data_IF_747257006146
#
_entry.id   IF_747257006146
#
_cell.length_a   1.000
_cell.length_b   1.000
_cell.length_c   1.000
_cell.angle_alpha   90.00
_cell.angle_beta   90.00
_cell.angle_gamma   90.00
#
_symmetry.space_group_name_H-M   'P 1'
#
loop_
_entity.id
_entity.type
_entity.pdbx_description
1 polymer ?
#
# COMPACT_ATOMS: atom_id res chain seq x y z
N UNK A 1 -4.97 23.96 -16.28
CA UNK A 1 -5.39 23.32 -14.74
C UNK A 1 -4.28 22.87 -14.24
N UNK A 2 -3.63 23.03 -13.66
CA UNK A 2 -2.26 22.64 -13.01
C UNK A 2 -2.86 21.52 -12.06
N UNK A 3 -2.25 20.15 -12.68
CA UNK A 3 -2.36 18.94 -11.59
C UNK A 3 -2.19 19.09 -10.44
N UNK A 4 -3.75 19.37 -9.38
CA UNK A 4 -3.18 19.31 -7.93
C UNK A 4 -2.06 17.96 -7.55
N UNK A 5 -1.01 18.35 -6.92
CA UNK A 5 0.28 17.53 -6.52
C UNK A 5 -0.15 16.29 -5.47
N UNK A 6 -1.32 15.96 -5.79
CA UNK A 6 -2.44 14.88 -4.88
C UNK A 6 -1.48 13.38 -5.59
N UNK A 7 -1.11 12.54 -4.29
CA UNK A 7 -0.84 11.51 -4.12
C UNK A 7 -2.01 10.98 -4.54
N UNK A 8 -2.16 10.08 -5.99
CA UNK A 8 -3.52 9.51 -6.05
C UNK A 8 -2.96 7.55 -6.70
N UNK A 9 -4.44 7.07 -7.28
CA UNK A 9 -3.59 5.66 -7.73
C UNK A 9 -4.15 4.56 -6.83
N UNK A 10 -3.35 3.18 -7.01
CA UNK A 10 -3.01 1.85 -6.16
C UNK A 10 -1.56 2.53 -5.85
N UNK A 11 -0.91 2.42 -4.91
CA UNK A 11 0.31 2.30 -3.87
C UNK A 11 0.27 1.24 -3.45
N UNK A 12 1.56 0.22 -3.95
CA UNK A 12 0.84 -1.05 -3.01
C UNK A 12 2.07 -0.93 -1.65
N UNK A 13 1.32 -1.49 -0.90
CA UNK A 13 2.29 -1.59 0.31
C UNK A 13 3.14 -3.09 0.49
N UNK A 14 4.49 -3.35 -0.72
CA UNK A 14 4.43 -4.12 -1.04
C UNK A 14 5.57 -4.50 0.60
N UNK A 15 5.55 -6.29 -0.25
CA UNK A 15 6.10 -7.51 0.95
C UNK A 15 8.21 -7.09 1.29
N UNK A 16 8.32 -7.56 2.39
CA UNK A 16 9.63 -7.48 2.36
C UNK A 16 9.89 -9.24 2.02
N UNK A 17 10.34 -9.41 1.02
CA UNK A 17 11.27 -10.75 0.88
C UNK A 17 12.59 -10.95 2.02
N UNK A 18 12.76 -12.17 2.47
CA UNK A 18 13.88 -12.47 3.42
C UNK A 18 14.26 -13.89 2.88
N UNK A 19 15.51 -14.22 3.07
CA UNK A 19 16.47 -15.56 2.80
C UNK A 19 16.21 -16.50 3.82
N UNK A 20 16.79 -17.69 3.75
CA UNK A 20 16.60 -18.70 4.44
C UNK A 20 17.28 -18.61 6.33
N UNK A 21 18.11 -17.37 5.84
CA UNK A 21 18.73 -16.75 7.70
C UNK A 21 18.05 -15.91 8.25
N UNK A 22 16.83 -15.48 7.08
CA UNK A 22 16.04 -13.91 7.92
C UNK A 22 16.59 -12.54 7.03
N UNK A 23 17.39 -13.36 6.49
CA UNK A 23 17.71 -11.64 6.11
C UNK A 23 16.79 -10.79 4.76
N UNK A 24 17.12 -9.99 4.58
CA UNK A 24 16.32 -9.51 3.75
C UNK A 24 16.92 -9.70 2.33
N UNK A 25 16.52 -10.51 1.32
CA UNK A 25 16.77 -10.82 0.34
C UNK A 25 16.70 -9.84 -0.65
N UNK A 26 17.92 -9.01 -1.86
CA UNK A 26 17.86 -7.70 -2.14
C UNK A 26 17.75 -8.01 -3.24
N UNK A 27 17.81 -9.14 -4.36
CA UNK A 27 17.37 -9.83 -5.63
C UNK A 27 16.55 -9.66 -5.85
N UNK A 28 15.42 -10.76 -4.95
CA UNK A 28 14.21 -10.73 -4.72
C UNK A 28 13.54 -9.57 -4.51
N UNK A 29 13.36 -8.92 -3.87
CA UNK A 29 12.79 -7.53 -3.62
C UNK A 29 12.94 -6.68 -4.89
N UNK A 30 14.18 -6.24 -5.79
CA UNK A 30 14.54 -6.04 -6.84
C UNK A 30 13.22 -6.52 -7.86
N UNK A 31 13.59 -7.98 -7.88
CA UNK A 31 12.70 -7.76 -9.06
C UNK A 31 11.14 -8.06 -8.24
N UNK A 32 10.32 -8.07 -7.81
CA UNK A 32 9.04 -7.76 -7.24
C UNK A 32 8.75 -6.44 -7.29
N UNK A 33 9.65 -5.67 -7.29
CA UNK A 33 9.68 -3.98 -7.25
C UNK A 33 9.40 -3.33 -8.79
N UNK A 34 10.34 -4.52 -9.49
CA UNK A 34 10.32 -3.96 -11.12
C UNK A 34 8.99 -5.11 -11.60
N UNK A 35 8.32 -5.94 -11.10
CA UNK A 35 6.96 -6.57 -11.77
C UNK A 35 5.68 -6.15 -10.98
N UNK A 36 5.80 -5.25 -9.63
CA UNK A 36 5.06 -4.79 -9.76
C UNK A 36 4.71 -3.03 -10.76
N UNK A 37 6.03 -2.51 -10.53
CA UNK A 37 5.94 -1.35 -11.53
C UNK A 37 5.39 -1.46 -13.00
N UNK A 38 5.79 -2.84 -13.67
CA UNK A 38 4.97 -3.58 -14.92
C UNK A 38 3.79 -3.76 -14.85
N UNK A 39 3.51 -4.00 -13.36
CA UNK A 39 1.82 -4.55 -13.31
C UNK A 39 1.07 -3.42 -13.39
N UNK A 40 1.75 -2.03 -13.36
CA UNK A 40 1.32 -0.61 -13.71
C UNK A 40 0.62 -0.24 -11.90
N UNK A 41 1.31 -0.94 -10.67
CA UNK A 41 1.21 0.18 -9.48
C UNK A 41 1.32 1.20 -9.85
N UNK A 42 0.82 2.67 -8.76
CA UNK A 42 0.94 3.71 -9.36
C UNK A 42 1.78 4.55 -8.22
N UNK A 43 2.57 3.53 -7.37
CA UNK A 43 3.11 4.00 -6.04
C UNK A 43 3.67 2.88 -5.81
N UNK A 44 4.71 3.09 -4.66
CA UNK A 44 5.19 1.81 -3.97
C UNK A 44 5.13 2.36 -2.09
N UNK A 45 5.06 1.81 -1.44
CA UNK A 45 4.95 1.99 -0.03
C UNK A 45 5.13 0.71 0.94
N UNK A 46 7.29 1.02 0.48
CA UNK A 46 8.03 -0.12 1.81
C UNK A 46 7.85 0.17 2.84
N UNK A 47 8.16 -0.35 4.06
CA UNK A 47 8.24 -0.19 5.09
C UNK A 47 6.46 -0.52 5.96
N UNK A 48 5.53 -0.96 4.95
CA UNK A 48 3.85 -0.95 5.56
C UNK A 48 4.43 -1.92 6.39
N UNK A 49 2.81 -1.78 7.29
CA UNK A 49 2.74 -3.31 7.78
C UNK A 49 2.50 -4.56 7.33
N UNK A 50 2.04 -4.20 6.00
CA UNK A 50 2.24 -5.85 5.15
C UNK A 50 4.04 -6.08 4.89
N UNK A 51 4.01 -4.93 4.91
CA UNK A 51 6.12 -5.37 4.58
C UNK A 51 6.76 -5.43 6.13
N UNK A 52 6.06 -5.81 6.74
CA UNK A 52 6.48 -5.93 8.02
C UNK A 52 7.39 -5.59 9.33
N UNK A 53 7.15 -4.05 8.72
CA UNK A 53 8.29 -3.09 9.15
C UNK A 53 8.50 -2.91 10.81
N UNK A 54 7.70 -2.97 11.72
CA UNK A 54 8.02 -3.39 13.51
C UNK A 54 9.05 -4.82 13.35
N UNK A 55 8.93 -5.88 12.67
CA UNK A 55 9.88 -7.27 12.54
C UNK A 55 11.14 -7.23 12.05
N UNK A 56 12.04 -5.44 11.37
CA UNK A 56 13.23 -5.22 10.90
C UNK A 56 13.55 -3.98 11.98
N UNK A 57 15.13 -4.56 11.98
CA UNK A 57 16.24 -3.38 12.61
C UNK A 57 15.51 -2.12 12.01
N UNK A 58 15.92 -0.65 12.85
CA UNK A 58 15.92 0.66 11.82
C UNK A 58 17.28 0.60 10.89
N UNK A 59 18.29 0.02 10.61
CA UNK A 59 18.98 -0.27 9.84
C UNK A 59 18.59 -0.74 8.39
N UNK A 60 17.83 -2.30 9.07
CA UNK A 60 17.52 -2.72 8.04
C UNK A 60 16.22 -2.30 6.90
N UNK A 61 15.17 -1.60 7.96
CA UNK A 61 14.08 -0.63 7.23
C UNK A 61 15.12 0.80 6.44
N UNK A 62 15.78 1.13 6.53
CA UNK A 62 16.82 2.06 5.96
C UNK A 62 17.27 1.28 4.68
N UNK A 63 17.70 0.31 5.04
CA UNK A 63 18.38 -0.81 3.57
C UNK A 63 17.06 -1.00 2.86
N UNK A 64 15.90 -1.69 2.99
CA UNK A 64 14.98 -2.10 2.39
C UNK A 64 14.37 -0.93 1.20
N UNK A 65 14.08 0.63 2.08
CA UNK A 65 13.64 1.61 1.63
C UNK A 65 15.11 2.39 0.33
N UNK A 66 16.11 2.16 0.83
CA UNK A 66 17.14 2.22 -0.20
C UNK A 66 17.16 1.24 -1.24
N UNK A 67 17.01 -0.01 -1.09
CA UNK A 67 16.89 -1.09 -2.02
C UNK A 67 15.36 -0.33 -3.32
N UNK A 68 14.26 -0.32 -2.30
CA UNK A 68 12.82 -0.15 -3.16
C UNK A 68 13.74 1.11 -4.21
N UNK A 69 13.79 2.39 -3.50
CA UNK A 69 14.57 3.68 -4.42
C UNK A 69 15.47 3.49 -5.45
N UNK A 70 16.01 3.19 -5.24
CA UNK A 70 17.72 2.38 -6.40
C UNK A 70 16.78 1.98 -7.40
N UNK A 71 15.86 0.78 -7.21
CA UNK A 71 15.66 0.00 -8.54
C UNK A 71 14.04 0.57 -8.88
N UNK A 72 13.97 1.73 -8.08
CA UNK A 72 12.57 2.03 -8.62
C UNK A 72 12.95 3.19 -9.32
N UNK A 73 14.00 3.80 -9.77
CA UNK A 73 14.74 4.75 -10.75
C UNK A 73 13.67 5.87 -10.73
N UNK A 74 13.06 6.33 -9.65
CA UNK A 74 11.71 7.61 -10.19
C UNK A 74 10.94 7.30 -11.29
N UNK A 75 10.50 5.81 -11.34
CA UNK A 75 9.34 5.41 -12.19
C UNK A 75 7.84 5.55 -11.86
N UNK A 76 8.12 5.69 -10.35
CA UNK A 76 6.73 5.74 -9.80
C UNK A 76 6.80 6.42 -8.67
N UNK A 77 6.16 7.03 -7.40
CA UNK A 77 6.28 7.78 -6.60
C UNK A 77 6.50 6.57 -5.42
N UNK A 78 7.48 6.67 -4.15
CA UNK A 78 7.48 6.09 -3.45
C UNK A 78 7.03 7.18 -2.05
N UNK A 79 5.86 6.11 -0.96
CA UNK A 79 5.97 6.79 0.17
C UNK A 79 6.75 5.58 1.20
N UNK A 80 7.25 6.18 1.80
CA UNK A 80 7.88 5.18 2.92
C UNK A 80 7.80 4.95 4.46
N UNK A 81 7.46 3.88 4.50
CA UNK A 81 7.03 4.11 6.12
C UNK A 81 8.27 3.98 6.97
N UNK A 82 8.04 5.33 7.93
CA UNK A 82 9.37 5.97 8.64
C UNK A 82 8.93 5.91 10.34
N UNK A 83 7.39 4.92 10.97
CA UNK A 83 7.15 5.13 12.20
C UNK A 83 8.52 4.08 13.18
N UNK A 84 8.87 4.48 14.26
CA UNK A 84 9.57 3.83 15.26
C UNK A 84 8.86 3.36 16.11
N UNK A 85 9.67 2.94 17.55
CA UNK A 85 9.18 3.13 18.89
C UNK A 85 9.24 4.35 19.44
N UNK A 86 9.71 5.12 18.76
CA UNK A 86 9.58 6.69 19.92
C UNK A 86 10.05 7.87 18.51
N UNK A 87 9.56 8.82 19.03
CA UNK A 87 9.12 10.42 18.21
C UNK A 87 10.89 10.41 17.10
N UNK A 88 11.86 10.66 18.17
CA UNK A 88 13.19 10.83 17.74
C UNK A 88 13.98 10.14 16.64
N UNK A 89 13.43 8.32 16.75
CA UNK A 89 13.65 7.40 15.64
C UNK A 89 12.76 7.97 14.67
N UNK A 90 11.60 8.16 14.66
CA UNK A 90 10.86 8.21 13.49
C UNK A 90 11.29 9.57 13.04
N UNK A 91 11.55 10.60 13.41
CA UNK A 91 12.05 12.20 12.47
C UNK A 91 13.88 11.38 12.20
N UNK A 92 14.58 10.81 12.60
CA UNK A 92 15.79 10.48 11.79
C UNK A 92 15.19 9.42 10.69
N UNK A 93 14.29 8.55 10.96
CA UNK A 93 13.88 8.11 9.84
C UNK A 93 13.16 8.60 8.65
N UNK A 94 12.47 9.85 8.87
CA UNK A 94 12.07 10.33 7.73
C UNK A 94 12.45 11.34 7.03
N UNK A 95 14.16 11.72 8.02
CA UNK A 95 15.21 12.84 7.08
C UNK A 95 15.71 11.87 6.20
N UNK A 96 16.21 11.16 7.23
CA UNK A 96 16.97 10.09 6.19
C UNK A 96 16.41 9.43 4.71
N UNK A 97 15.01 9.04 4.60
CA UNK A 97 14.05 8.26 3.53
C UNK A 97 14.09 10.11 2.91
N UNK A 98 13.86 10.89 3.07
CA UNK A 98 13.92 12.66 2.47
C UNK A 98 15.10 12.46 1.60
N UNK A 99 16.02 12.47 2.17
CA UNK A 99 17.72 12.19 1.78
C UNK A 99 18.21 11.30 0.58
N UNK A 100 16.91 9.88 0.14
CA UNK A 100 16.52 8.65 -0.80
C UNK A 100 15.96 9.25 -1.22
N UNK A 101 15.31 10.53 -1.45
CA UNK A 101 13.84 10.88 -2.28
C UNK A 101 13.07 10.59 -2.59
N UNK A 102 12.45 9.94 -1.26
CA UNK A 102 10.86 9.46 -1.31
C UNK A 102 9.96 10.93 -1.49
N UNK A 103 8.84 10.39 -2.47
CA UNK A 103 7.78 11.25 -2.60
C UNK A 103 7.34 11.61 -1.06
N UNK A 104 7.02 11.06 -0.48
CA UNK A 104 6.81 11.22 1.24
C UNK A 104 6.83 10.16 2.12
N UNK A 105 6.87 9.84 3.42
CA UNK A 105 7.08 9.56 4.70
C UNK A 105 5.45 9.06 5.19
N UNK A 106 5.36 7.83 5.37
CA UNK A 106 4.23 7.58 5.84
C UNK A 106 3.89 7.11 7.24
N UNK A 107 3.36 7.41 8.02
CA UNK A 107 3.68 7.44 9.68
C UNK A 107 2.31 6.66 10.24
N UNK A 108 2.61 5.82 10.71
CA UNK A 108 1.26 5.27 11.63
C UNK A 108 1.44 5.72 13.16
N UNK A 109 0.02 6.52 13.51
CA UNK A 109 0.11 6.83 14.89
C UNK A 109 0.56 5.35 15.94
N UNK A 110 1.14 6.13 17.11
CA UNK A 110 1.97 5.42 18.13
C UNK A 110 0.86 4.18 18.35
N UNK A 111 1.54 3.01 18.64
CA UNK A 111 0.88 1.30 18.73
C UNK A 111 1.16 0.92 19.69
N UNK A 112 1.94 1.18 20.90
CA UNK A 112 2.36 0.16 22.10
C UNK A 112 1.45 1.14 22.77
N UNK A 113 1.37 2.30 23.20
CA UNK A 113 0.44 2.61 24.20
C UNK A 113 -0.27 3.93 24.04
N UNK A 114 -1.82 3.52 23.57
CA UNK A 114 -2.57 4.37 23.43
C UNK A 114 -2.94 5.24 23.99
N UNK A 115 -2.75 6.65 22.94
CA UNK A 115 -3.16 8.07 23.16
C UNK A 115 -4.15 8.77 22.92
N UNK A 116 -4.60 9.78 23.72
CA UNK A 116 -5.75 10.77 23.51
C UNK A 116 -5.04 11.60 22.64
N UNK A 117 -6.80 11.94 21.70
CA UNK A 117 -6.21 12.80 20.58
C UNK A 117 -5.38 13.69 20.33
N UNK A 118 -5.12 14.05 21.61
CA UNK A 118 -4.21 15.74 21.73
C UNK A 118 -3.08 15.18 22.34
N UNK A 119 -2.62 14.21 22.50
CA UNK A 119 -1.21 12.73 22.17
C UNK A 119 -0.93 12.44 20.96
N UNK A 120 -2.12 12.25 19.97
CA UNK A 120 -1.64 11.73 18.62
C UNK A 120 -1.76 13.33 17.92
N UNK A 121 -2.41 14.13 17.94
CA UNK A 121 -1.77 15.52 17.29
C UNK A 121 -0.69 15.73 17.69
N UNK A 122 -0.17 16.09 18.98
CA UNK A 122 1.44 16.73 19.73
C UNK A 122 2.61 15.89 18.81
N UNK A 123 2.22 14.26 19.00
CA UNK A 123 3.09 13.84 18.17
C UNK A 123 3.19 14.03 16.49
N UNK A 124 1.89 13.94 15.78
CA UNK A 124 2.35 14.59 14.47
C UNK A 124 2.72 15.90 14.49
N UNK A 125 2.53 16.74 14.97
CA UNK A 125 2.98 17.91 14.93
C UNK A 125 4.35 18.32 15.18
N UNK A 126 4.90 17.28 16.17
CA UNK A 126 6.15 17.64 16.56
C UNK A 126 7.17 16.96 15.44
N UNK A 127 6.69 15.86 14.44
CA UNK A 127 7.30 15.41 13.70
C UNK A 127 7.26 16.40 12.20
N UNK A 128 5.93 17.20 12.16
CA UNK A 128 6.09 17.86 11.13
C UNK A 128 6.29 18.49 10.92
N UNK A 129 6.85 19.49 12.30
CA UNK A 129 7.45 20.47 12.45
C UNK A 129 9.27 20.44 12.29
N UNK A 130 9.58 18.94 12.25
CA UNK A 130 11.07 18.58 12.74
C UNK A 130 11.53 17.79 11.42
N UNK A 131 11.09 17.91 10.50
CA UNK A 131 11.55 17.20 9.10
C UNK A 131 10.93 17.92 8.14
N UNK A 132 11.76 17.86 6.93
CA UNK A 132 11.78 18.33 5.34
C UNK A 132 11.17 17.44 4.12
N UNK A 133 10.89 16.94 4.52
CA UNK A 133 10.10 15.49 3.33
C UNK A 133 8.23 15.53 3.91
N UNK A 134 7.49 15.46 3.27
CA UNK A 134 5.96 15.75 3.61
C UNK A 134 5.95 14.30 3.81
N UNK A 135 4.74 14.43 4.53
CA UNK A 135 4.36 13.43 5.42
C UNK A 135 2.91 13.18 5.28
N UNK A 136 2.78 11.71 5.39
CA UNK A 136 1.31 11.39 4.87
C UNK A 136 0.90 10.73 6.88
N UNK A 137 -0.17 10.98 7.32
CA UNK A 137 -1.17 10.04 8.58
C UNK A 137 -1.33 8.24 7.86
N UNK A 138 -1.18 7.80 9.01
CA UNK A 138 -1.50 6.48 8.86
C UNK A 138 -2.39 5.69 9.96
N UNK A 139 -3.79 5.95 9.66
CA UNK A 139 -4.80 5.33 10.78
C UNK A 139 -4.77 4.26 10.55
N UNK A 140 -4.87 3.42 11.60
CA UNK A 140 -5.21 1.72 11.26
C UNK A 140 -5.15 1.41 12.92
N UNK A 141 -6.71 1.65 13.24
CA UNK A 141 -7.24 1.59 14.39
C UNK A 141 -6.98 -0.15 14.88
N UNK A 142 -6.84 -1.13 14.53
CA UNK A 142 -6.41 -2.11 14.59
C UNK A 142 -4.99 -2.55 15.62
N UNK A 143 -4.43 -2.06 15.07
CA UNK A 143 -2.78 -1.91 15.70
C UNK A 143 -2.30 -0.84 16.47
N UNK A 144 -2.68 0.57 16.33
CA UNK A 144 -2.13 1.90 16.56
C UNK A 144 -2.97 2.46 17.71
N UNK A 145 -3.57 3.94 18.06
CA UNK A 145 -3.68 4.98 18.46
C UNK A 145 -4.88 5.31 17.05
N UNK A 146 -5.92 5.06 17.38
CA UNK A 146 -6.88 6.04 16.13
C UNK A 146 -6.43 7.19 15.88
N UNK A 147 -6.57 7.82 14.95
CA UNK A 147 -6.58 9.52 14.59
C UNK A 147 -8.26 9.51 13.83
N UNK A 148 -8.63 10.57 15.00
CA UNK A 148 -9.94 10.88 14.27
C UNK A 148 -10.30 12.05 14.00
N UNK A 149 -11.39 12.13 13.22
CA UNK A 149 -11.54 13.48 12.20
C UNK A 149 -11.08 14.50 12.54
N UNK A 150 -11.46 15.11 13.83
CA UNK A 150 -10.75 16.38 13.79
C UNK A 150 -9.34 16.26 14.32
N UNK A 151 -8.82 15.74 14.70
CA UNK A 151 -7.33 15.32 14.91
C UNK A 151 -6.71 15.78 13.32
N UNK A 152 -6.94 14.53 12.37
CA UNK A 152 -6.80 14.89 10.80
C UNK A 152 -6.80 16.22 10.34
N UNK A 153 -8.06 16.99 10.47
CA UNK A 153 -8.15 18.35 10.31
C UNK A 153 -7.44 19.07 10.64
N UNK A 154 -6.97 19.47 11.61
CA UNK A 154 -5.99 20.20 12.60
C UNK A 154 -5.07 19.75 11.79
N UNK A 155 -4.71 18.54 11.67
CA UNK A 155 -3.06 17.92 11.53
C UNK A 155 -3.03 19.34 9.94
N UNK A 156 -3.76 18.71 8.95
CA UNK A 156 -4.32 19.09 7.64
C UNK A 156 -4.06 20.57 7.55
N UNK A 157 -4.54 21.59 8.52
CA UNK A 157 -4.81 22.91 8.47
C UNK A 157 -3.24 23.29 8.93
N UNK A 158 -2.96 22.99 10.52
CA UNK A 158 -1.86 23.70 10.90
C UNK A 158 -0.23 23.17 10.67
N UNK A 159 -0.48 22.22 9.68
CA UNK A 159 0.81 21.29 9.02
C UNK A 159 0.83 21.43 7.73
N UNK A 160 1.61 22.18 7.37
CA UNK A 160 1.72 22.36 5.61
C UNK A 160 2.34 20.92 4.82
N UNK A 161 2.74 20.24 6.06
CA UNK A 161 3.99 19.29 5.83
C UNK A 161 3.15 17.98 5.47
N UNK A 162 1.77 18.23 6.39
CA UNK A 162 0.96 17.06 6.18
C UNK A 162 0.21 17.15 4.95
N UNK A 163 0.27 16.27 4.00
CA UNK A 163 -0.36 15.94 2.64
C UNK A 163 -1.12 14.83 2.70
N UNK A 164 -1.46 14.08 3.29
CA UNK A 164 -2.92 13.30 2.86
C UNK A 164 -2.74 12.00 4.02
N UNK A 165 -3.89 11.29 4.21
CA UNK A 165 -3.72 10.48 4.91
C UNK A 165 -4.05 9.07 4.47
N UNK A 166 -3.55 7.65 4.77
CA UNK A 166 -4.11 6.69 4.52
C UNK A 166 -5.11 5.95 5.81
N UNK A 167 -6.38 6.03 5.42
CA UNK A 167 -6.83 5.05 6.09
C UNK A 167 -7.67 3.56 6.06
N UNK A 168 -7.19 2.89 7.14
CA UNK A 168 -6.87 1.20 6.57
C UNK A 168 -8.04 1.08 8.00
N UNK A 169 -9.60 1.84 8.49
CA UNK A 169 -10.08 1.64 9.31
C UNK A 169 -11.66 0.96 8.62
N UNK A 170 -11.50 1.32 7.58
CA UNK A 170 -12.58 0.43 6.87
C UNK A 170 -14.10 1.49 7.12
N UNK A 171 -14.39 2.62 7.93
CA UNK A 171 -14.96 3.51 8.68
C UNK A 171 -15.27 4.48 6.98
N UNK A 172 -15.74 3.97 6.18
CA UNK A 172 -16.17 5.12 5.17
C UNK A 172 -16.77 6.58 6.36
N UNK A 173 -18.15 6.28 6.38
CA UNK A 173 -18.69 7.54 7.21
C UNK A 173 -17.67 8.66 7.59
N UNK A 174 -16.09 8.04 8.47
CA UNK A 174 -15.10 8.85 9.06
C UNK A 174 -14.65 9.30 7.44
N UNK A 175 -14.30 8.40 6.66
CA UNK A 175 -13.28 9.48 5.70
C UNK A 175 -14.38 10.28 4.75
N UNK A 176 -15.64 9.57 4.80
CA UNK A 176 -16.21 10.97 3.98
C UNK A 176 -16.49 12.56 4.77
N UNK A 177 -16.38 12.09 6.30
CA UNK A 177 -16.04 13.30 7.13
C UNK A 177 -14.99 13.98 6.93
N UNK A 178 -14.17 13.23 6.53
CA UNK A 178 -12.64 13.95 6.58
C UNK A 178 -12.59 14.70 5.17
N UNK A 179 -13.23 14.60 4.47
CA UNK A 179 -13.02 14.51 2.67
C UNK A 179 -14.45 15.89 2.76
N UNK A 180 -15.20 15.43 3.44
CA UNK A 180 -15.76 16.96 3.30
C UNK A 180 -15.21 18.03 4.33
N UNK A 181 -14.47 17.97 4.97
CA UNK A 181 -14.20 19.05 6.17
C UNK A 181 -12.55 19.72 5.62
N UNK A 182 -12.02 18.88 5.24
CA UNK A 182 -10.57 19.14 4.51
C UNK A 182 -10.16 19.66 2.72
N UNK A 183 -10.91 18.75 2.01
CA UNK A 183 -10.61 19.27 1.15
C UNK A 183 -11.37 20.84 -0.13
N UNK A 184 -12.54 21.18 0.61
CA UNK A 184 -12.29 22.29 0.51
C UNK A 184 -11.34 23.67 0.73
N UNK A 185 -10.79 23.49 2.09
CA UNK A 185 -9.53 24.09 2.25
C UNK A 185 -8.04 23.97 1.77
N UNK A 186 -7.99 22.06 1.79
CA UNK A 186 -6.79 22.23 1.29
C UNK A 186 -7.29 20.75 0.37
N UNK A 187 -7.13 21.86 -0.90
CA UNK A 187 -7.73 21.00 -2.26
C UNK A 187 -6.18 19.69 -2.51
N UNK A 188 -5.37 20.13 -2.34
CA UNK A 188 -4.07 19.32 -2.68
C UNK A 188 -3.90 18.34 -1.01
N UNK A 189 -4.77 18.19 -0.40
CA UNK A 189 -4.57 16.89 0.72
C UNK A 189 -5.11 15.59 -0.03
N UNK A 190 -4.32 14.54 0.07
CA UNK A 190 -5.02 13.49 -0.54
C UNK A 190 -5.30 12.41 0.57
N UNK A 191 -6.78 12.03 0.53
CA UNK A 191 -7.29 10.32 1.29
C UNK A 191 -6.92 9.23 -0.06
N UNK A 192 -6.56 8.51 0.77
CA UNK A 192 -6.17 6.90 0.53
C UNK A 192 -6.88 5.85 1.78
N UNK A 193 -7.36 5.05 1.12
CA UNK A 193 -7.70 4.03 2.00
C UNK A 193 -7.42 2.65 1.63
N UNK A 194 -6.88 2.09 2.84
CA UNK A 194 -5.99 0.61 3.16
C UNK A 194 -6.37 -0.42 3.04
N UNK A 195 -8.30 -0.44 2.97
CA UNK A 195 -9.36 -1.68 3.25
C UNK A 195 -9.53 -1.86 1.96
N UNK A 196 -8.90 -3.35 1.61
CA UNK A 196 -8.91 -3.71 0.52
C UNK A 196 -10.42 -4.18 0.23
N UNK A 197 -11.05 -4.24 0.82
CA UNK A 197 -12.85 -4.97 1.25
C UNK A 197 -13.67 -3.71 0.37
N UNK A 198 -13.19 -2.63 1.10
CA UNK A 198 -13.84 -1.37 0.63
C UNK A 198 -13.15 -0.13 -0.46
N UNK A 199 -12.32 -0.63 -1.63
CA UNK A 199 -11.95 -0.08 -2.41
C UNK A 199 -12.63 1.04 -3.23
N UNK A 200 -13.59 0.03 -3.24
CA UNK A 200 -14.62 1.03 -4.89
C UNK A 200 -15.32 1.98 -3.71
N UNK A 201 -16.15 1.44 -2.58
CA UNK A 201 -16.93 2.50 -2.51
C UNK A 201 -16.20 3.69 -1.74
N UNK A 202 -14.83 3.51 -0.99
CA UNK A 202 -13.95 4.41 -0.80
C UNK A 202 -13.35 5.38 -2.16
N UNK A 203 -13.32 4.99 -2.98
CA UNK A 203 -13.35 5.91 -3.91
C UNK A 203 -14.66 6.32 -4.62
N UNK A 204 -15.52 5.87 -4.94
CA UNK A 204 -17.23 6.77 -5.12
C UNK A 204 -16.87 7.62 -3.96
N UNK A 205 -16.81 7.56 -2.78
CA UNK A 205 -16.69 8.37 -1.65
C UNK A 205 -15.94 9.54 -2.33
N UNK A 206 -15.00 9.80 -2.56
CA UNK A 206 -13.74 10.72 -2.92
C UNK A 206 -12.70 10.52 -2.97
N UNK A 207 -12.00 9.23 -2.22
CA UNK A 207 -10.76 9.16 -2.23
C UNK A 207 -9.78 8.81 -3.08
N UNK A 208 -8.80 9.79 -3.37
CA UNK A 208 -8.13 9.77 -4.33
C UNK A 208 -7.19 8.49 -4.99
N UNK A 209 -6.99 7.49 -4.33
CA UNK A 209 -6.43 5.59 -4.50
C UNK A 209 -6.53 5.32 -3.26
N UNK A 210 -5.94 4.17 -3.29
CA UNK A 210 -5.88 2.99 -2.63
C UNK A 210 -4.17 2.51 -2.15
N UNK A 211 -3.61 1.97 -0.71
CA UNK A 211 -2.97 0.99 -0.20
C UNK A 211 -3.40 -0.15 0.03
N UNK A 212 -3.45 -0.77 -1.09
CA UNK A 212 -4.26 -2.13 -0.80
C UNK A 212 -3.42 -3.32 -0.75
N UNK A 213 -3.38 -4.07 0.09
CA UNK A 213 -2.30 -4.97 0.77
C UNK A 213 -2.42 -6.15 -0.65
N UNK A 214 -3.78 -6.35 -1.44
CA UNK A 214 -4.21 -6.98 -2.26
C UNK A 214 -3.41 -6.60 -3.64
N UNK A 215 -2.78 -5.12 -3.55
CA UNK A 215 -2.17 -5.08 -5.24
C UNK A 215 -0.67 -5.72 -5.44
N UNK A 216 -0.07 -6.00 -3.65
CA UNK A 216 0.80 -6.86 -4.06
C UNK A 216 0.80 -8.35 -4.39
N UNK A 217 -0.13 -8.88 -4.63
CA UNK A 217 -0.53 -10.07 -5.32
C UNK A 217 -1.31 -10.45 -6.47
N UNK A 218 -2.00 -9.40 -6.76
CA UNK A 218 -3.20 -9.02 -8.04
C UNK A 218 -3.60 -7.81 -8.67
N UNK A 219 -1.79 -7.10 -8.42
CA UNK A 219 -1.64 -5.40 -8.69
C UNK A 219 -2.64 -5.27 -10.49
N UNK A 220 -2.89 -6.08 -11.20
CA UNK A 220 -3.30 -5.74 -12.19
C UNK A 220 -4.82 -5.83 -11.85
N UNK A 221 -5.67 -6.51 -11.02
CA UNK A 221 -7.21 -6.25 -10.21
C UNK A 221 -7.39 -4.95 -9.85
N UNK A 222 -6.66 -4.98 -9.00
CA UNK A 222 -6.57 -3.31 -8.60
C UNK A 222 -6.19 -2.50 -8.88
N UNK A 223 -5.81 -2.17 -10.01
CA UNK A 223 -5.43 -1.05 -11.02
C UNK A 223 -6.96 -0.61 -11.69
N UNK A 224 -7.34 -2.12 -12.52
CA UNK A 224 -8.26 -2.00 -13.20
C UNK A 224 -9.72 -1.66 -12.25
N UNK A 225 -9.78 -2.29 -11.30
CA UNK A 225 -10.48 -1.52 -10.56
C UNK A 225 -10.42 0.27 -10.28
N UNK A 226 -9.40 0.67 -9.94
CA UNK A 226 -9.52 1.75 -9.90
C UNK A 226 -9.51 2.94 -11.30
N UNK A 227 -9.18 2.09 -12.20
CA UNK A 227 -9.36 2.72 -13.75
C UNK A 227 -11.08 2.56 -13.75
N UNK A 228 -11.49 2.10 -13.70
CA UNK A 228 -12.73 1.87 -14.27
C UNK A 228 -13.86 2.52 -13.15
N UNK A 229 -13.12 2.84 -11.83
CA UNK A 229 -13.85 3.98 -11.15
C UNK A 229 -13.51 5.39 -11.76
N UNK A 230 -12.76 5.87 -11.82
CA UNK A 230 -12.54 7.07 -12.64
C UNK A 230 -12.86 7.10 -14.03
N UNK A 231 -12.90 5.93 -14.32
CA UNK A 231 -13.88 6.38 -16.05
C UNK A 231 -15.57 6.10 -16.05
N UNK A 232 -15.84 6.07 -14.55
CA UNK A 232 -17.33 5.49 -14.38
C UNK A 232 -17.84 4.56 -14.91
N UNK A 233 -17.03 3.39 -14.75
CA UNK A 233 -18.03 2.40 -14.65
C UNK A 233 -17.93 1.41 -13.61
N UNK A 234 -18.94 2.10 -12.83
CA UNK A 234 -19.05 1.53 -11.18
C UNK A 234 -19.31 0.32 -11.61
N UNK A 235 -20.62 -0.38 -12.27
CA UNK A 235 -20.79 -1.77 -11.96
C UNK A 235 -19.92 -2.60 -12.51
N UNK A 236 -18.98 -2.51 -13.51
CA UNK A 236 -17.63 -3.17 -13.72
C UNK A 236 -16.62 -2.88 -12.63
N UNK A 237 -16.71 -1.97 -11.81
CA UNK A 237 -15.42 -1.77 -10.69
C UNK A 237 -16.00 -2.61 -9.33
N UNK A 238 -17.50 -2.25 -9.50
CA UNK A 238 -18.38 -3.40 -8.51
C UNK A 238 -18.36 -4.98 -8.32
N UNK A 239 -18.24 -5.35 -9.42
CA UNK A 239 -17.91 -6.52 -9.95
C UNK A 239 -16.17 -7.08 -10.06
N UNK A 240 -15.29 -6.48 -9.92
CA UNK A 240 -14.41 -6.54 -9.64
C UNK A 240 -14.09 -6.72 -8.11
N UNK A 241 -14.35 -5.75 -7.64
CA UNK A 241 -14.70 -5.80 -6.11
C UNK A 241 -15.19 -7.15 -5.79
N UNK A 242 -16.13 -7.47 -5.83
CA UNK A 242 -16.64 -8.85 -5.39
C UNK A 242 -15.84 -10.12 -5.33
N UNK A 243 -15.30 -10.16 -7.09
CA UNK A 243 -13.69 -11.17 -7.53
C UNK A 243 -12.55 -11.07 -6.49
N UNK A 244 -12.45 -9.77 -5.75
CA UNK A 244 -11.16 -9.67 -5.02
C UNK A 244 -11.82 -10.13 -3.30
N UNK A 245 -12.87 -10.13 -3.06
CA UNK A 245 -13.13 -10.40 -1.56
C UNK A 245 -12.69 -11.87 -1.57
N UNK A 246 -12.88 -12.80 -1.94
CA UNK A 246 -12.97 -13.84 -1.49
C UNK A 246 -11.15 -14.14 -1.58
N UNK A 247 -10.44 -13.67 -2.53
CA UNK A 247 -8.77 -13.58 -2.05
C UNK A 247 -8.60 -12.73 -0.75
N UNK A 248 -8.70 -11.89 -0.95
CA UNK A 248 -8.88 -10.98 0.41
C UNK A 248 -8.59 -11.50 1.81
N UNK A 249 -10.26 -12.00 2.17
CA UNK A 249 -10.48 -13.16 3.27
C UNK A 249 -9.41 -14.02 3.41
N UNK A 250 -9.62 -14.93 2.42
CA UNK A 250 -8.59 -15.83 2.65
C UNK A 250 -7.19 -15.50 2.97
N UNK A 251 -6.25 -14.28 2.34
CA UNK A 251 -5.35 -14.09 2.78
C UNK A 251 -5.47 -13.34 4.42
N UNK A 252 -6.25 -12.92 4.60
CA UNK A 252 -6.42 -11.84 5.89
C UNK A 252 -6.79 -12.69 6.47
N UNK A 253 -7.52 -13.73 6.79
CA UNK A 253 -7.06 -15.36 7.61
C UNK A 253 -6.66 -16.21 7.29
N UNK A 254 -5.55 -16.18 7.20
CA UNK A 254 -4.30 -17.09 7.10
C UNK A 254 -3.65 -16.98 7.96
N UNK A 255 -3.19 -17.51 9.10
CA UNK A 255 -1.87 -17.55 9.67
C UNK A 255 -2.43 -16.32 10.57
N UNK A 256 -0.99 -15.80 10.94
CA UNK A 256 -0.38 -13.96 11.70
C UNK A 256 0.08 -13.86 10.15
N UNK A 257 -0.76 -12.55 10.64
CA UNK A 257 -0.96 -11.05 9.35
C UNK A 257 0.71 -10.92 9.31
N UNK A 258 1.35 -10.99 8.05
CA UNK A 258 0.79 -10.52 6.65
C UNK A 258 1.13 -12.07 6.11
N UNK A 259 0.88 -13.31 6.73
CA UNK A 259 1.43 -14.82 5.97
C UNK A 259 0.82 -14.94 4.88
N UNK A 260 -0.38 -14.73 4.86
CA UNK A 260 -1.32 -15.05 3.89
C UNK A 260 -1.00 -14.35 2.67
N UNK A 261 -0.91 -12.92 2.83
CA UNK A 261 -0.18 -12.32 1.65
C UNK A 261 1.10 -12.65 1.16
N UNK A 262 1.94 -13.41 1.78
CA UNK A 262 3.49 -13.85 1.24
C UNK A 262 2.71 -14.99 0.47
N UNK A 263 2.07 -15.90 1.10
CA UNK A 263 0.68 -16.90 0.53
C UNK A 263 0.84 -16.84 -0.89
N UNK A 264 -0.15 -15.63 -1.09
CA UNK A 264 -0.50 -14.70 -2.20
C UNK A 264 0.81 -14.48 -3.54
N UNK A 265 1.41 -13.88 -2.98
CA UNK A 265 3.03 -13.30 -3.77
C UNK A 265 3.80 -14.83 -4.29
N UNK A 266 3.79 -16.11 -3.39
CA UNK A 266 4.67 -16.78 -3.75
C UNK A 266 3.76 -17.30 -4.74
N UNK A 267 2.06 -17.91 -5.03
CA UNK A 267 1.46 -17.71 -6.17
C UNK A 267 1.51 -17.15 -7.43
N UNK A 268 1.76 -16.06 -7.32
CA UNK A 268 2.58 -15.49 -8.32
C UNK A 268 4.13 -15.34 -8.31
N UNK A 269 4.69 -16.24 -7.96
CA UNK A 269 6.09 -16.47 -8.28
C UNK A 269 7.42 -15.88 -7.67
N UNK A 270 6.92 -15.33 -6.67
CA UNK A 270 7.81 -14.46 -5.67
C UNK A 270 7.46 -15.30 -4.32
N UNK A 271 9.09 -15.77 -3.76
CA UNK A 271 9.31 -16.61 -2.84
C UNK A 271 9.36 -15.30 -1.85
N UNK A 272 9.06 -15.30 -0.94
CA UNK A 272 8.77 -14.39 -0.10
C UNK A 272 9.39 -14.89 1.38
N UNK A 273 10.32 -15.49 1.56
CA UNK A 273 10.88 -16.43 2.55
C UNK A 273 9.83 -17.22 3.34
N UNK A 274 10.63 -17.75 4.67
CA UNK A 274 9.28 -17.82 5.59
C UNK A 274 8.50 -16.77 6.67
N UNK A 275 9.21 -15.32 6.68
CA UNK A 275 8.57 -14.51 7.39
C UNK A 275 9.57 -14.31 8.58
N UNK A 276 9.68 -13.64 9.82
CA UNK A 276 10.39 -13.03 10.43
C UNK A 276 9.45 -13.43 11.88
N UNK A 277 8.47 -13.65 11.99
CA UNK A 277 7.41 -14.18 13.26
C UNK A 277 7.39 -16.10 13.29
N UNK A 278 7.97 -16.33 14.15
CA UNK A 278 8.32 -17.10 14.50
C UNK A 278 7.05 -18.01 14.60
N UNK A 279 6.78 -19.44 14.19
CA UNK A 279 5.59 -20.06 13.72
C UNK A 279 5.86 -21.71 14.66
N UNK A 280 4.96 -21.99 15.15
CA UNK A 280 4.60 -23.36 15.61
C UNK A 280 4.30 -24.42 14.68
N UNK A 281 4.42 -25.97 14.79
CA UNK A 281 3.88 -26.79 13.57
C UNK A 281 2.63 -26.83 13.69
N UNK A 282 1.67 -26.30 14.26
CA UNK A 282 0.80 -26.20 14.25
C UNK A 282 0.26 -25.10 13.00
N UNK A 283 0.26 -23.95 13.59
CA UNK A 283 0.20 -22.62 12.52
C UNK A 283 0.93 -23.10 11.62
N UNK A 284 1.99 -23.73 10.80
CA UNK A 284 2.43 -23.52 9.94
C UNK A 284 1.91 -24.64 8.79
N UNK A 285 1.11 -26.04 9.49
CA UNK A 285 0.14 -26.68 8.49
C UNK A 285 -1.22 -25.95 8.71
N UNK A 286 -1.66 -25.09 9.56
CA UNK A 286 -2.82 -24.34 9.22
C UNK A 286 -2.33 -23.51 7.59
N UNK A 287 -1.52 -22.63 8.07
CA UNK A 287 -0.89 -21.81 6.73
C UNK A 287 -0.98 -23.06 5.40
N UNK A 288 -0.36 -23.81 5.66
CA UNK A 288 -0.56 -24.80 4.76
C UNK A 288 -1.85 -25.62 3.84
N UNK A 289 -2.84 -25.81 4.62
CA UNK A 289 -4.42 -26.16 4.20
C UNK A 289 -4.84 -25.44 3.69
N UNK A 290 -4.73 -23.55 3.88
CA UNK A 290 -5.16 -22.33 2.99
C UNK A 290 -4.42 -22.23 2.20
N UNK A 291 -3.35 -22.62 1.61
CA UNK A 291 -2.56 -22.25 0.46
C UNK A 291 -3.01 -22.63 -0.96
N UNK A 292 -3.37 -23.70 -1.03
CA UNK A 292 -3.97 -24.64 -2.28
C UNK A 292 -5.40 -23.82 -2.57
N UNK A 293 -6.17 -22.44 -1.73
CA UNK A 293 -7.17 -22.03 -2.18
C UNK A 293 -6.78 -21.02 -2.52
N UNK A 294 -5.72 -20.09 -2.01
CA UNK A 294 -5.30 -18.72 -2.24
C UNK A 294 -4.23 -19.09 -3.44
N UNK A 295 -3.71 -19.78 -3.90
CA UNK A 295 -2.97 -20.24 -5.24
C UNK A 295 -3.99 -20.70 -6.11
N UNK A 296 -5.24 -20.99 -6.02
CA UNK A 296 -6.83 -21.22 -7.08
C UNK A 296 -7.29 -20.12 -7.54
N UNK A 297 -7.49 -18.90 -6.19
CA UNK A 297 -8.26 -17.85 -5.91
C UNK A 297 -7.20 -16.64 -6.80
N UNK A 298 -6.14 -16.95 -6.80
CA UNK A 298 -5.03 -16.27 -7.62
C UNK A 298 -5.26 -16.57 -8.71
N UNK A 299 -4.55 -17.71 -9.11
CA UNK A 299 -5.15 -17.78 -10.20
C UNK A 299 -5.89 -17.30 -11.29
N UNK A 300 -7.28 -17.81 -11.07
CA UNK A 300 -8.96 -17.12 -11.20
C UNK A 300 -8.48 -16.13 -12.11
N UNK A 301 -7.85 -15.23 -10.71
CA UNK A 301 -8.16 -13.34 -11.31
C UNK A 301 -7.11 -13.01 -11.70
N UNK A 302 -5.50 -14.01 -12.11
CA UNK A 302 -4.71 -13.38 -13.09
C UNK A 302 -5.23 -13.72 -14.12
N UNK A 303 -5.77 -14.85 -14.29
CA UNK A 303 -5.99 -15.51 -15.90
C UNK A 303 -7.23 -15.15 -16.67
N UNK A 304 -8.13 -13.94 -15.06
CA UNK A 304 -9.10 -13.54 -16.50
C UNK A 304 -8.69 -12.47 -16.99
N UNK A 305 -9.58 -12.37 -18.53
CA UNK A 305 -8.82 -11.05 -19.32
C UNK A 305 -9.51 -9.65 -18.60
N UNK A 306 -8.96 -8.65 -18.39
CA UNK A 306 -9.26 -7.39 -17.61
C UNK A 306 -10.36 -6.64 -18.86
N UNK A 307 -11.21 -6.59 -17.90
CA UNK A 307 -12.66 -6.01 -18.34
C UNK A 307 -12.74 -4.90 -18.76
N UNK A 308 -12.66 -5.16 -20.56
CA UNK A 308 -12.69 -3.72 -21.08
C UNK A 308 -11.71 -4.09 -22.42
N UNK A 309 -10.79 -4.67 -21.86
CA UNK A 309 -9.74 -5.79 -23.00
C UNK A 309 -10.25 -6.47 -23.97
N UNK A 310 -10.50 -6.69 -25.20
CA UNK A 310 -11.39 -7.48 -25.77
C UNK A 310 -10.20 -8.68 -26.54
N UNK A 311 -10.05 -10.02 -26.44
CA UNK A 311 -9.51 -10.62 -27.01
C UNK A 311 -8.88 -10.10 -28.80
N UNK A 312 -9.67 -9.36 -29.07
CA UNK A 312 -9.26 -8.39 -30.44
C UNK A 312 -8.56 -7.47 -30.39
N UNK A 313 -8.60 -6.89 -28.91
CA UNK A 313 -7.13 -6.04 -28.41
C UNK A 313 -5.89 -6.27 -28.45
N UNK A 314 -6.00 -7.69 -27.52
CA UNK A 314 -4.80 -8.34 -27.08
C UNK A 314 -4.37 -8.65 -28.72
N UNK A 315 -4.87 -9.06 -29.52
CA UNK A 315 -4.45 -9.77 -30.88
C UNK A 315 -3.71 -8.18 -31.84
N UNK A 316 -4.33 -7.72 -31.38
CA UNK A 316 -4.09 -5.97 -31.99
C UNK A 316 -2.72 -5.47 -31.39
N UNK A 317 -2.48 -5.60 -30.35
CA UNK A 317 -1.70 -5.14 -29.33
C UNK A 317 -0.32 -5.86 -29.82
N UNK A 318 -0.52 -7.55 -29.79
CA UNK A 318 0.31 -8.53 -30.17
C UNK A 318 1.47 -8.00 -31.57
N UNK A 319 0.01 -7.53 -32.98
CA UNK A 319 0.15 -7.49 -33.99
C UNK A 319 0.91 -6.53 -34.68
N UNK A 320 0.63 -5.07 -33.56
CA UNK A 320 1.48 -3.90 -33.34
C UNK A 320 3.13 -3.99 -32.68
N UNK A 321 2.92 -4.61 -31.78
CA UNK A 321 4.27 -5.32 -31.07
C UNK A 321 5.29 -5.48 -32.04
N UNK A 322 4.55 -6.91 -32.41
CA UNK A 322 5.47 -7.54 -33.58
C UNK A 322 5.92 -6.52 -34.58
N UNK A 323 5.23 -5.74 -35.25
CA UNK A 323 5.70 -5.03 -36.47
C UNK A 323 6.15 -4.08 -36.06
N UNK A 324 6.74 -3.63 -34.49
CA UNK A 324 7.88 -2.73 -34.15
C UNK A 324 9.18 -3.30 -34.38
N UNK A 325 8.58 -4.27 -33.72
CA UNK A 325 9.96 -5.36 -33.53
C UNK A 325 11.13 -5.75 -34.98
N UNK A 326 9.75 -6.10 -36.10
CA UNK A 326 10.51 -6.50 -37.31
C UNK A 326 10.80 -4.98 -38.17
N UNK A 327 10.70 -3.69 -37.55
CA UNK A 327 11.34 -2.75 -38.15
C UNK A 327 12.80 -2.29 -37.03
N UNK A 328 12.84 -2.69 -35.73
CA UNK A 328 14.50 -2.59 -35.41
C UNK A 328 15.17 -3.36 -35.90
#
# INVERSE_FOLDING_TARGET
MSSLNRISGILTPNLTPVDSQGRVDDDCLRGYVDWLIERGVDGLYPNGSTGEFIRFTPSERRHIVQVVVDQNRGRVPVLAGAAEANVKETIEACNAYGEMGVRAVAIVAPYYYRLSSEGVYAYFRQIADSVDVDVTLYNIPLFASPIDVETVRRLAMDCPRVIGIKDSSGDLPNMMRMIQSIRPQRSDFSFLTGWDAALVPMLIAGCDGGTNATSGVVPELTRAIYQSVQEGRIEEAMQMQYQLLPLFDAMLGAGEFPEGFRQGARARGWDMGAGRQPKTPQQQAALDGVRSEIERLVSQLSNQPIAGVTADDISTINAIVRRVLEQL
#
